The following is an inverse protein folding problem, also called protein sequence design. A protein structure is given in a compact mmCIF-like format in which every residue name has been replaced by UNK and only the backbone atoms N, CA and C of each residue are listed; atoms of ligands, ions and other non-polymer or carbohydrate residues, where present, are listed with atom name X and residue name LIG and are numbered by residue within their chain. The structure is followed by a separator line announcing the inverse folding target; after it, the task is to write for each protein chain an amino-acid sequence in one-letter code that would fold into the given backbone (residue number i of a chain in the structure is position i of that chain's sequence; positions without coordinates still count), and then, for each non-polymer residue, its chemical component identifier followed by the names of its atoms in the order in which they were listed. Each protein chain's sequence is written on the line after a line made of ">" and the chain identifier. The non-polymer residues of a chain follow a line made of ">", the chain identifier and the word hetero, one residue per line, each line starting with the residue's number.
data_IF_831614972791
#
_entry.id   IF_831614972791
#
_cell.length_a   1.000
_cell.length_b   1.000
_cell.length_c   1.000
_cell.angle_alpha   90.00
_cell.angle_beta   90.00
_cell.angle_gamma   90.00
#
_symmetry.space_group_name_H-M   'P 1'
#
loop_
_entity.id
_entity.type
_entity.pdbx_description
1 polymer ?
#
# COMPACT_ATOMS: atom_id res chain seq x y z
N UNK A 1 11.92 0.91 -33.31
CA UNK A 1 12.44 2.10 -32.41
C UNK A 1 11.22 3.28 -32.71
N UNK A 2 10.56 3.89 -31.58
CA UNK A 2 9.60 4.70 -31.65
C UNK A 2 10.01 6.26 -31.79
N UNK A 3 9.44 7.07 -32.65
CA UNK A 3 10.45 8.57 -32.37
C UNK A 3 9.04 8.83 -32.41
N UNK A 4 8.13 9.16 -33.16
CA UNK A 4 6.93 10.20 -33.10
C UNK A 4 5.47 9.63 -32.95
N UNK A 5 5.59 7.93 -33.36
CA UNK A 5 4.45 6.92 -32.94
C UNK A 5 3.96 7.65 -31.17
N UNK A 6 2.44 7.37 -31.15
CA UNK A 6 1.87 7.81 -30.62
C UNK A 6 1.66 6.82 -29.32
N UNK A 7 1.32 6.90 -28.16
CA UNK A 7 1.32 6.24 -26.95
C UNK A 7 0.48 5.07 -27.16
N UNK A 8 -0.59 4.76 -28.01
CA UNK A 8 -1.80 4.76 -28.42
C UNK A 8 -1.47 3.54 -29.50
N UNK A 9 -0.41 3.88 -30.69
CA UNK A 9 0.59 3.15 -31.12
C UNK A 9 1.68 2.37 -30.43
N UNK A 10 2.13 2.47 -29.38
CA UNK A 10 3.07 2.09 -28.79
C UNK A 10 2.41 1.15 -28.06
N UNK A 11 1.39 1.22 -27.05
CA UNK A 11 0.11 0.29 -26.26
C UNK A 11 -0.51 -0.88 -27.57
N UNK A 12 -0.75 -0.61 -28.66
CA UNK A 12 -1.28 -1.59 -29.26
C UNK A 12 -0.05 -2.34 -30.08
N UNK A 13 0.84 -1.94 -29.76
CA UNK A 13 2.36 -3.07 -30.16
C UNK A 13 2.55 -3.62 -29.25
N UNK A 14 2.62 -3.44 -27.88
CA UNK A 14 2.79 -4.08 -26.73
C UNK A 14 1.81 -5.42 -26.80
N UNK A 15 0.34 -5.03 -27.07
CA UNK A 15 -0.63 -5.52 -26.40
C UNK A 15 -0.79 -6.78 -27.79
N UNK A 16 -0.05 -6.66 -29.65
CA UNK A 16 0.19 -7.55 -30.11
C UNK A 16 1.23 -8.80 -29.56
N UNK A 17 1.94 -8.02 -29.05
CA UNK A 17 3.23 -8.94 -28.37
C UNK A 17 3.16 -9.59 -27.27
N UNK A 18 2.57 -9.52 -26.66
CA UNK A 18 1.91 -10.26 -25.49
C UNK A 18 0.64 -11.08 -26.08
N UNK A 19 0.07 -10.58 -26.63
CA UNK A 19 -1.31 -11.72 -27.57
C UNK A 19 -0.80 -12.77 -28.33
N UNK A 20 0.87 -12.43 -29.05
CA UNK A 20 1.44 -13.17 -29.46
C UNK A 20 2.16 -14.56 -28.55
N UNK A 21 2.39 -14.15 -27.52
CA UNK A 21 2.82 -15.00 -26.25
C UNK A 21 4.18 -14.79 -25.97
N UNK A 22 4.66 -13.16 -26.27
CA UNK A 22 5.84 -12.88 -26.09
C UNK A 22 6.07 -12.64 -24.60
N UNK A 23 7.38 -13.64 -23.68
CA UNK A 23 7.76 -13.60 -22.65
C UNK A 23 8.00 -12.49 -22.14
N UNK A 24 8.86 -11.90 -23.22
CA UNK A 24 9.94 -10.59 -22.67
C UNK A 24 9.88 -10.13 -24.46
N UNK A 25 10.11 -8.62 -24.26
CA UNK A 25 10.30 -7.47 -25.52
C UNK A 25 11.23 -6.53 -25.38
N UNK A 26 11.56 -6.00 -25.94
CA UNK A 26 11.75 -4.57 -26.18
C UNK A 26 11.37 -3.18 -26.77
N UNK A 27 11.45 -2.10 -26.08
CA UNK A 27 11.41 -0.79 -27.39
C UNK A 27 12.57 -0.02 -27.61
N UNK A 28 13.32 0.46 -27.91
CA UNK A 28 14.29 1.75 -28.12
C UNK A 28 13.25 2.95 -28.80
N UNK A 29 13.70 4.04 -27.66
CA UNK A 29 12.67 4.92 -27.42
C UNK A 29 14.03 5.99 -27.34
N UNK A 30 13.99 7.35 -26.92
CA UNK A 30 14.03 8.49 -26.61
C UNK A 30 14.51 8.36 -25.22
N UNK A 31 15.75 8.85 -24.77
CA UNK A 31 16.72 9.09 -23.74
C UNK A 31 15.40 9.70 -22.58
N UNK A 32 14.76 9.42 -21.86
CA UNK A 32 13.63 10.20 -20.84
C UNK A 32 14.62 11.55 -20.24
N UNK A 33 16.18 11.56 -19.90
CA UNK A 33 16.08 12.44 -19.71
C UNK A 33 17.16 13.57 -20.63
N UNK A 34 16.77 13.53 -21.68
CA UNK A 34 16.87 14.36 -22.79
C UNK A 34 15.67 15.99 -22.69
N UNK A 35 14.77 15.30 -22.03
CA UNK A 35 13.87 15.92 -21.68
C UNK A 35 13.33 16.78 -20.47
N UNK A 36 14.32 16.74 -19.92
CA UNK A 36 14.34 17.24 -18.31
C UNK A 36 13.45 18.58 -18.33
N UNK A 37 12.25 18.87 -17.93
CA UNK A 37 11.30 19.53 -17.49
C UNK A 37 10.34 20.02 -18.21
N UNK A 38 10.62 18.96 -19.44
CA UNK A 38 9.63 19.14 -20.52
C UNK A 38 8.20 18.00 -20.42
N UNK A 39 7.06 18.45 -20.29
CA UNK A 39 5.85 16.98 -20.57
C UNK A 39 5.86 16.27 -21.57
N UNK A 40 5.47 15.41 -21.09
CA UNK A 40 5.09 14.21 -22.09
C UNK A 40 4.12 14.70 -23.44
N UNK A 41 4.78 14.40 -24.52
CA UNK A 41 4.38 14.29 -26.04
C UNK A 41 4.61 15.61 -26.43
N UNK A 42 5.85 16.62 -25.94
CA UNK A 42 6.43 17.33 -26.10
C UNK A 42 7.52 17.21 -27.46
N UNK A 43 7.95 17.49 -28.29
CA UNK A 43 8.91 17.23 -29.25
C UNK A 43 10.21 17.48 -29.35
N UNK A 44 11.31 17.22 -29.25
CA UNK A 44 13.05 16.76 -28.81
C UNK A 44 13.42 16.75 -30.36
N UNK A 45 14.37 17.32 -30.87
CA UNK A 45 15.29 17.05 -32.03
C UNK A 45 16.36 16.47 -31.38
N UNK A 46 16.49 15.39 -31.61
CA UNK A 46 18.37 14.81 -31.55
C UNK A 46 18.61 14.46 -32.79
N UNK A 47 19.72 14.27 -32.92
CA UNK A 47 20.51 13.85 -34.21
C UNK A 47 20.03 13.45 -35.22
N UNK A 48 19.15 15.12 -35.34
CA UNK A 48 18.46 15.54 -36.65
C UNK A 48 16.93 15.26 -37.06
N UNK A 49 16.41 14.17 -36.10
CA UNK A 49 15.61 13.69 -36.50
C UNK A 49 14.18 14.35 -34.91
N UNK A 50 13.35 14.63 -35.34
CA UNK A 50 12.64 14.48 -33.98
C UNK A 50 11.83 13.92 -33.39
N UNK A 51 11.70 13.69 -32.47
CA UNK A 51 10.97 12.75 -30.90
C UNK A 51 10.36 13.04 -30.37
N UNK A 52 8.93 12.18 -29.95
CA UNK A 52 7.99 12.33 -28.48
C UNK A 52 9.23 12.45 -27.49
N UNK A 53 8.88 13.32 -26.82
CA UNK A 53 9.30 13.00 -25.02
C UNK A 53 8.33 12.47 -24.37
N UNK A 54 8.94 11.37 -23.82
CA UNK A 54 8.02 10.52 -22.60
C UNK A 54 8.88 10.35 -21.43
N UNK A 55 8.62 10.85 -20.41
CA UNK A 55 9.87 10.90 -19.23
C UNK A 55 9.43 9.23 -18.68
N UNK A 56 10.42 9.05 -18.13
CA UNK A 56 10.81 7.60 -17.53
C UNK A 56 9.32 7.21 -16.71
N UNK A 57 8.60 7.83 -16.08
CA UNK A 57 6.85 7.74 -15.24
C UNK A 57 6.36 7.13 -16.06
N UNK A 58 6.23 7.51 -17.59
CA UNK A 58 5.28 7.12 -18.81
C UNK A 58 5.43 5.38 -18.83
N UNK A 59 6.93 5.31 -18.75
CA UNK A 59 7.29 3.93 -19.41
C UNK A 59 6.85 2.50 -17.84
N UNK A 60 7.30 2.87 -17.03
CA UNK A 60 6.84 2.46 -15.73
C UNK A 60 5.57 2.66 -16.00
N UNK A 61 4.69 3.43 -15.78
CA UNK A 61 2.91 3.06 -15.49
C UNK A 61 2.98 2.52 -16.77
N UNK A 62 3.00 2.53 -17.98
CA UNK A 62 2.78 1.18 -19.12
C UNK A 62 3.05 -0.52 -18.63
N UNK A 63 4.30 -0.37 -17.84
CA UNK A 63 4.22 -1.60 -17.77
C UNK A 63 3.48 -1.78 -16.80
N UNK A 64 3.05 -1.26 -15.58
CA UNK A 64 2.19 -2.00 -14.39
C UNK A 64 0.80 -1.64 -15.17
N UNK A 65 0.40 -1.28 -15.91
CA UNK A 65 -1.09 -1.12 -16.32
C UNK A 65 -1.34 -2.54 -17.17
N UNK A 66 -0.03 -2.68 -18.02
CA UNK A 66 -0.33 -3.96 -18.80
C UNK A 66 0.28 -5.24 -17.79
N UNK A 67 1.01 -5.21 -17.03
CA UNK A 67 1.23 -6.53 -16.01
C UNK A 67 2.80 -7.14 -16.72
N UNK A 68 3.77 -5.97 -16.68
CA UNK A 68 4.87 -6.05 -16.69
C UNK A 68 5.83 -5.73 -16.07
N UNK A 69 7.16 -6.10 -15.76
CA UNK A 69 7.85 -5.75 -15.32
C UNK A 69 8.99 -5.09 -16.20
N UNK A 70 9.38 -3.51 -15.91
CA UNK A 70 10.13 -3.05 -16.61
C UNK A 70 11.89 -3.63 -16.22
N UNK A 71 13.12 -3.66 -17.03
CA UNK A 71 13.81 -3.92 -16.61
C UNK A 71 14.76 -2.86 -16.49
N UNK A 72 15.90 -2.56 -16.01
CA UNK A 72 16.92 -1.46 -16.31
C UNK A 72 16.99 -0.94 -17.63
N UNK A 73 17.09 0.15 -18.17
CA UNK A 73 17.37 0.40 -19.28
C UNK A 73 18.63 0.39 -19.66
N UNK A 74 18.89 -0.07 -21.22
CA UNK A 74 20.35 0.19 -21.55
C UNK A 74 20.76 1.16 -22.55
N UNK A 75 21.92 1.65 -22.74
CA UNK A 75 22.19 2.77 -24.08
C UNK A 75 21.95 1.30 -24.96
N UNK A 76 21.99 2.35 -26.54
CA UNK A 76 22.03 1.57 -28.00
C UNK A 76 23.24 2.52 -27.96
N UNK A 77 24.10 0.55 -28.49
CA UNK A 77 25.26 1.06 -28.91
C UNK A 77 25.48 1.64 -29.90
N UNK A 78 26.42 2.39 -30.38
CA UNK A 78 26.45 3.72 -31.54
C UNK A 78 25.33 4.62 -31.69
N UNK A 79 24.52 4.68 -30.70
CA UNK A 79 23.67 5.87 -30.70
C UNK A 79 23.34 6.22 -29.46
N UNK A 80 24.09 7.80 -29.21
CA UNK A 80 24.01 8.64 -27.84
C UNK A 80 22.52 8.75 -27.94
N UNK A 81 22.03 8.88 -26.52
CA UNK A 81 20.64 9.62 -26.27
C UNK A 81 19.60 8.68 -26.76
N UNK A 82 19.80 7.29 -27.43
CA UNK A 82 18.79 6.05 -27.12
C UNK A 82 18.98 5.32 -26.22
N UNK A 83 17.61 4.75 -25.71
CA UNK A 83 17.76 3.72 -24.96
C UNK A 83 16.66 2.67 -25.15
N UNK A 84 17.63 1.53 -24.57
CA UNK A 84 16.34 0.01 -24.84
C UNK A 84 15.58 -0.41 -23.27
N UNK A 85 14.31 -0.03 -23.50
CA UNK A 85 13.67 -0.49 -22.35
C UNK A 85 13.07 -1.99 -22.44
N UNK A 86 13.57 -2.72 -21.94
CA UNK A 86 13.18 -4.04 -21.81
C UNK A 86 11.72 -4.50 -20.39
N UNK A 87 11.23 -5.33 -21.15
CA UNK A 87 9.85 -5.37 -20.43
C UNK A 87 9.77 -7.20 -20.40
N UNK A 88 9.78 -7.68 -19.42
CA UNK A 88 8.87 -9.02 -19.00
C UNK A 88 7.58 -8.99 -18.71
N UNK A 89 6.94 -10.18 -18.95
CA UNK A 89 5.92 -10.63 -18.71
C UNK A 89 5.71 -11.02 -16.81
N UNK A 90 4.86 -10.12 -16.24
CA UNK A 90 4.60 -10.55 -14.61
C UNK A 90 4.10 -12.19 -14.23
N UNK A 91 4.26 -13.07 -13.93
CA UNK A 91 3.51 -14.50 -14.40
C UNK A 91 3.21 -14.15 -12.88
N UNK A 92 1.65 -14.22 -13.21
CA UNK A 92 0.78 -14.82 -11.94
C UNK A 92 0.93 -15.96 -11.01
N UNK A 93 2.22 -16.50 -10.99
CA UNK A 93 1.64 -17.89 -10.57
C UNK A 93 2.70 -17.92 -9.36
N UNK A 94 3.27 -16.44 -8.75
CA UNK A 94 3.56 -16.28 -7.10
C UNK A 94 2.63 -15.14 -6.93
N UNK A 95 1.50 -15.11 -6.65
CA UNK A 95 0.27 -14.18 -6.31
C UNK A 95 0.20 -15.24 -5.49
N UNK A 96 0.54 -14.54 -3.93
CA UNK A 96 0.20 -15.43 -2.87
C UNK A 96 -1.20 -15.43 -2.49
N UNK A 97 -2.21 -14.26 -3.06
CA UNK A 97 -3.69 -15.25 -3.32
C UNK A 97 -4.31 -16.04 -4.28
N UNK A 98 -3.34 -16.44 -5.20
CA UNK A 98 -3.55 -17.40 -5.48
C UNK A 98 -3.51 -18.80 -5.49
N UNK A 99 -2.51 -18.91 -4.93
CA UNK A 99 -1.98 -20.28 -4.10
C UNK A 99 -3.30 -20.42 -3.11
N UNK A 100 -3.89 -19.27 -2.55
CA UNK A 100 -4.80 -19.82 -1.43
C UNK A 100 -6.38 -20.69 -2.11
N UNK A 101 -6.56 -20.34 -3.93
CA UNK A 101 -7.51 -21.38 -4.38
C UNK A 101 -7.40 -22.33 -4.96
N UNK A 102 -5.82 -22.79 -5.02
CA UNK A 102 -6.11 -24.35 -6.30
C UNK A 102 -4.94 -25.47 -5.52
N UNK A 103 -5.02 -25.17 -3.71
CA UNK A 103 -4.71 -26.27 -3.11
C UNK A 103 -5.44 -26.30 -1.98
N UNK A 104 -6.07 -27.83 -1.32
CA UNK A 104 -6.67 -27.63 -0.29
C UNK A 104 -6.51 -26.66 0.82
N UNK A 105 -7.99 -25.85 1.51
CA UNK A 105 -8.10 -25.23 2.56
C UNK A 105 -6.87 -25.51 3.22
N UNK A 106 -5.56 -24.29 3.26
CA UNK A 106 -4.91 -24.05 4.16
C UNK A 106 -5.80 -22.83 5.04
N UNK A 107 -5.41 -23.62 6.33
CA UNK A 107 -6.59 -22.38 7.16
C UNK A 107 -6.64 -21.04 7.27
N UNK A 108 -7.00 -20.13 7.27
CA UNK A 108 -6.65 -18.87 7.18
C UNK A 108 -5.61 -18.10 8.18
N UNK A 109 -5.56 -18.59 8.81
CA UNK A 109 -4.31 -18.71 10.06
C UNK A 109 -2.56 -18.64 9.42
N UNK A 110 -2.72 -19.77 8.46
CA UNK A 110 -1.74 -19.92 7.90
C UNK A 110 -0.81 -19.22 6.46
N UNK A 111 -1.87 -18.21 6.14
CA UNK A 111 -1.74 -17.39 4.75
C UNK A 111 -0.72 -16.18 5.27
N UNK A 112 -0.66 -15.86 6.32
CA UNK A 112 0.07 -14.50 7.17
C UNK A 112 1.35 -15.23 8.16
N UNK A 113 1.78 -16.36 8.10
CA UNK A 113 2.40 -17.21 8.82
C UNK A 113 3.70 -16.99 8.31
N UNK A 114 5.18 -17.13 9.28
CA UNK A 114 6.65 -16.85 8.60
C UNK A 114 6.63 -17.50 7.39
N UNK A 115 5.98 -18.93 7.06
CA UNK A 115 6.31 -19.76 5.73
C UNK A 115 5.72 -19.49 4.54
N UNK A 116 4.46 -18.15 5.10
CA UNK A 116 3.84 -17.98 3.57
C UNK A 116 4.49 -17.31 2.52
N UNK A 117 3.81 -17.04 1.44
CA UNK A 117 4.34 -15.72 0.58
C UNK A 117 4.36 -14.35 1.10
N UNK A 118 3.77 -14.16 2.24
CA UNK A 118 3.14 -12.24 2.65
C UNK A 118 4.67 -12.53 3.76
N UNK A 119 4.73 -13.12 4.11
CA UNK A 119 5.97 -13.34 5.11
C UNK A 119 7.07 -12.91 4.60
N UNK A 120 7.34 -12.73 3.13
CA UNK A 120 8.76 -12.62 2.49
C UNK A 120 8.37 -10.62 2.06
N UNK A 121 7.54 -10.48 2.06
CA UNK A 121 7.10 -9.03 1.90
C UNK A 121 7.10 -8.01 3.19
N UNK A 122 9.06 -7.02 3.28
CA UNK A 122 8.81 -6.04 4.18
C UNK A 122 8.04 -5.23 3.34
N UNK A 123 7.05 -4.37 4.34
CA UNK A 123 6.58 -2.81 3.94
C UNK A 123 7.23 -1.87 4.46
N UNK A 124 8.67 -2.26 4.81
CA UNK A 124 9.55 -1.30 5.36
C UNK A 124 10.26 -0.84 3.96
N UNK A 125 9.94 -1.71 2.77
CA UNK A 125 10.78 -1.48 1.69
C UNK A 125 10.01 -0.85 0.66
N UNK A 126 9.00 -0.64 0.97
CA UNK A 126 8.01 -0.01 0.32
C UNK A 126 8.12 1.80 0.35
N UNK A 127 8.47 2.48 -0.62
CA UNK A 127 8.68 3.84 0.44
C UNK A 127 7.18 4.75 -0.17
N UNK A 128 6.41 4.76 -0.28
CA UNK A 128 5.26 4.96 0.08
C UNK A 128 4.72 4.68 0.97
N UNK A 129 4.67 3.46 0.96
CA UNK A 129 4.30 2.72 3.03
C UNK A 129 4.50 3.66 3.77
N UNK A 130 6.29 3.52 3.86
CA UNK A 130 6.81 4.38 4.87
C UNK A 130 7.27 6.18 5.38
N UNK A 131 6.81 6.87 3.79
CA UNK A 131 6.29 8.50 3.96
C UNK A 131 5.13 8.73 4.25
N UNK A 132 4.14 7.76 3.60
CA UNK A 132 2.46 8.24 3.99
C UNK A 132 1.88 7.78 5.14
N UNK A 133 2.71 6.75 5.55
CA UNK A 133 2.53 6.49 7.09
C UNK A 133 3.24 7.49 8.31
N UNK A 134 4.54 7.96 7.91
CA UNK A 134 4.92 8.86 8.40
C UNK A 134 4.06 9.98 8.63
N UNK A 135 4.06 10.55 7.60
CA UNK A 135 2.97 11.73 7.69
C UNK A 135 1.99 11.75 8.16
N UNK A 136 1.36 10.76 8.10
CA UNK A 136 -0.10 10.32 8.66
C UNK A 136 0.33 10.85 10.14
N UNK A 137 1.05 9.95 11.23
CA UNK A 137 2.03 9.80 12.18
C UNK A 137 1.71 11.73 12.51
N UNK A 138 2.65 12.56 11.63
CA UNK A 138 3.04 13.82 11.88
C UNK A 138 1.78 14.66 11.68
N UNK A 139 0.65 14.07 11.71
CA UNK A 139 -0.56 14.74 12.32
C UNK A 139 -1.60 14.76 13.38
N UNK A 140 -0.99 13.43 14.22
CA UNK A 140 -0.97 12.90 15.33
C UNK A 140 -0.80 14.21 16.54
N UNK A 141 -1.57 14.55 17.41
CA UNK A 141 -1.36 15.69 18.72
C UNK A 141 -1.14 14.58 20.06
N UNK A 142 -0.81 13.65 20.07
CA UNK A 142 -0.23 12.94 20.72
C UNK A 142 1.01 13.78 22.30
N UNK A 143 0.32 12.95 23.58
CA UNK A 143 1.26 13.24 24.48
C UNK A 143 2.65 12.72 24.61
N UNK A 144 3.33 12.68 25.52
CA UNK A 144 4.41 12.22 25.62
C UNK A 144 4.35 10.64 26.21
N UNK A 145 4.97 9.67 25.63
CA UNK A 145 4.87 8.40 26.10
C UNK A 145 3.38 7.55 25.69
N UNK A 146 2.80 7.87 24.87
CA UNK A 146 1.37 7.52 23.93
C UNK A 146 1.33 5.99 24.48
N UNK A 147 -0.17 5.50 24.54
CA UNK A 147 0.05 4.45 24.74
C UNK A 147 -1.02 4.12 22.82
N UNK A 148 -0.36 3.02 22.64
CA UNK A 148 -0.30 2.57 21.12
C UNK A 148 -1.06 1.39 21.20
N UNK A 149 -2.34 0.70 20.27
CA UNK A 149 -2.82 -0.23 20.38
C UNK A 149 -3.16 -0.92 18.96
N UNK A 150 -2.30 -1.50 18.38
CA UNK A 150 -2.29 -1.88 16.56
C UNK A 150 -2.88 -3.22 16.71
N UNK A 151 -3.83 -3.40 15.57
CA UNK A 151 -4.67 -4.29 15.20
C UNK A 151 -4.20 -4.51 14.40
N UNK A 152 -3.83 -6.11 14.60
CA UNK A 152 -2.97 -7.01 12.95
C UNK A 152 -2.30 -6.01 12.74
N UNK A 153 -0.91 -6.30 13.99
CA UNK A 153 0.26 -5.95 14.45
C UNK A 153 0.54 -6.78 13.45
N UNK A 154 0.76 -8.05 13.04
CA UNK A 154 1.64 -8.90 12.21
C UNK A 154 2.86 -9.13 12.84
N UNK A 155 4.05 -8.78 12.03
CA UNK A 155 5.24 -8.93 12.40
C UNK A 155 5.62 -7.41 13.21
N UNK A 156 4.95 -6.28 12.78
CA UNK A 156 5.35 -5.16 13.62
C UNK A 156 5.95 -4.01 12.51
N UNK A 157 6.05 -4.48 11.64
CA UNK A 157 6.97 -3.42 10.46
C UNK A 157 6.53 -1.98 10.77
N UNK A 158 4.91 -1.39 10.61
CA UNK A 158 4.48 -0.46 11.52
C UNK A 158 5.31 0.20 12.86
N UNK A 159 5.70 -0.58 13.56
CA UNK A 159 6.20 -0.34 14.72
C UNK A 159 7.70 0.16 14.89
N UNK A 160 8.26 -0.23 13.73
CA UNK A 160 9.70 0.83 13.21
C UNK A 160 9.40 2.35 13.24
N UNK A 161 8.42 2.41 12.10
CA UNK A 161 8.11 3.75 11.70
C UNK A 161 7.05 4.48 13.18
N UNK A 162 6.33 3.89 14.25
CA UNK A 162 5.99 4.40 14.94
C UNK A 162 7.16 4.56 16.01
N UNK A 163 8.06 3.83 16.46
CA UNK A 163 8.78 4.18 17.47
C UNK A 163 9.81 5.30 17.35
N UNK A 164 10.42 5.55 15.38
CA UNK A 164 10.82 6.89 15.42
C UNK A 164 10.35 8.03 15.71
N UNK A 165 9.00 7.59 15.30
CA UNK A 165 8.19 9.06 15.23
C UNK A 165 7.51 9.70 16.66
N UNK A 166 7.24 8.52 17.72
CA UNK A 166 6.65 8.52 18.82
C UNK A 166 7.92 8.08 19.85
N UNK A 167 9.07 8.52 20.23
CA UNK A 167 9.89 8.61 21.11
C UNK A 167 8.80 7.55 22.74
N UNK A 168 9.23 6.86 23.09
CA UNK A 168 8.92 6.02 24.58
C UNK A 168 7.48 5.89 24.39
N UNK A 169 6.85 5.66 23.32
CA UNK A 169 5.50 4.72 23.38
C UNK A 169 5.59 3.18 23.80
N UNK A 170 3.97 3.21 24.49
CA UNK A 170 3.75 1.90 25.16
C UNK A 170 2.87 1.06 24.13
N UNK A 171 3.47 -0.15 23.26
CA UNK A 171 2.58 -0.50 22.13
C UNK A 171 1.97 -2.40 23.23
N UNK A 172 0.61 -2.06 22.70
CA UNK A 172 -0.18 -3.07 23.08
C UNK A 172 -0.71 -3.79 21.86
N UNK A 173 0.26 -4.55 20.62
CA UNK A 173 0.02 -4.89 19.72
C UNK A 173 -1.17 -6.74 19.16
N UNK A 174 -2.10 -6.58 18.52
CA UNK A 174 -2.95 -7.95 18.88
C UNK A 174 -3.05 -8.60 17.58
N UNK A 175 -2.70 -9.57 16.95
CA UNK A 175 -2.59 -10.76 15.73
C UNK A 175 -3.35 -11.97 16.06
N UNK A 176 -4.07 -12.47 14.76
CA UNK A 176 -4.55 -13.84 15.34
C UNK A 176 -3.22 -15.30 15.18
N UNK A 177 -2.20 -14.58 14.25
CA UNK A 177 -1.23 -15.61 13.98
C UNK A 177 -0.28 -15.58 15.24
N UNK A 178 -0.42 -16.53 15.92
CA UNK A 178 0.74 -16.99 16.78
C UNK A 178 2.14 -16.96 16.31
N UNK A 179 2.21 -17.73 15.34
CA UNK A 179 3.81 -17.63 14.60
C UNK A 179 4.19 -15.89 14.62
N UNK A 180 2.98 -14.78 14.30
CA UNK A 180 3.31 -13.37 13.85
C UNK A 180 4.29 -13.10 14.81
N UNK A 181 3.22 -12.95 15.80
CA UNK A 181 3.59 -12.94 17.32
C UNK A 181 4.39 -13.19 17.77
N UNK A 182 5.02 -14.39 17.67
CA UNK A 182 6.19 -14.87 18.32
C UNK A 182 7.42 -14.38 17.52
N UNK A 183 7.25 -13.68 16.11
CA UNK A 183 8.46 -12.51 15.60
C UNK A 183 8.08 -11.09 16.00
N UNK A 184 6.89 -11.10 16.34
CA UNK A 184 7.38 -9.55 16.71
C UNK A 184 7.43 -8.98 18.17
N UNK A 185 7.40 -10.23 18.95
CA UNK A 185 7.78 -10.09 20.53
C UNK A 185 9.33 -10.65 20.20
N UNK A 186 10.47 -11.01 19.51
CA UNK A 186 11.37 -10.96 19.23
C UNK A 186 12.21 -9.94 18.80
N UNK A 187 11.54 -9.09 18.28
CA UNK A 187 11.85 -7.95 17.60
C UNK A 187 11.74 -6.65 18.48
N UNK A 188 10.71 -6.73 19.20
CA UNK A 188 9.86 -5.54 19.78
C UNK A 188 10.16 -5.98 21.92
N UNK A 189 11.11 -6.48 22.65
CA UNK A 189 10.38 -7.11 23.44
C UNK A 189 10.05 -6.21 24.72
N UNK A 190 10.12 -4.99 24.38
CA UNK A 190 9.56 -4.07 25.15
C UNK A 190 7.79 -3.85 25.27
N UNK A 191 7.38 -4.08 24.23
CA UNK A 191 5.82 -4.57 23.64
C UNK A 191 4.96 -5.58 24.37
N UNK A 192 4.48 -5.41 24.72
CA UNK A 192 2.71 -6.35 24.45
C UNK A 192 2.52 -6.60 23.42
N UNK A 193 2.43 -8.37 23.31
CA UNK A 193 1.79 -9.03 22.55
C UNK A 193 0.86 -9.87 22.64
N UNK A 194 -0.48 -9.73 22.15
CA UNK A 194 -1.39 -10.86 22.15
C UNK A 194 -1.79 -11.31 20.87
N UNK A 195 -2.23 -13.16 21.42
CA UNK A 195 -2.19 -13.65 20.07
C UNK A 195 -3.86 -13.57 20.40
N UNK A 196 -4.74 -13.29 19.18
CA UNK A 196 -6.29 -13.11 19.72
C UNK A 196 -6.74 -12.73 18.08
N UNK A 197 -8.06 -13.05 17.88
CA UNK A 197 -8.88 -12.70 16.52
C UNK A 197 -9.44 -11.15 17.48
N UNK A 198 -9.96 -10.43 16.50
CA UNK A 198 -10.58 -8.95 16.90
C UNK A 198 -11.74 -9.11 17.54
N UNK A 199 -12.60 -10.48 17.23
CA UNK A 199 -13.98 -10.42 17.77
C UNK A 199 -13.52 -10.49 19.12
N UNK A 200 -12.49 -11.08 19.75
CA UNK A 200 -12.36 -11.42 21.15
C UNK A 200 -12.00 -10.01 22.24
N UNK A 201 -11.79 -8.66 21.02
CA UNK A 201 -11.59 -7.18 21.82
C UNK A 201 -11.73 -6.97 22.45
N UNK A 202 -13.19 -6.57 22.67
CA UNK A 202 -14.26 -6.15 23.88
C UNK A 202 -13.73 -7.53 25.38
N UNK A 203 -13.21 -8.60 25.02
CA UNK A 203 -12.79 -9.46 26.59
C UNK A 203 -11.95 -9.22 26.99
N UNK A 204 -10.72 -8.53 25.87
CA UNK A 204 -9.27 -8.78 26.56
C UNK A 204 -8.99 -7.46 27.86
N UNK A 205 -9.63 -6.51 27.68
CA UNK A 205 -9.80 -5.39 29.52
C UNK A 205 -8.71 -4.98 28.88
N UNK A 206 -8.43 -3.87 27.86
CA UNK A 206 -7.17 -3.27 27.49
C UNK A 206 -6.97 -2.16 27.94
N UNK A 207 -8.32 -1.39 27.94
CA UNK A 207 -8.57 -0.07 28.43
C UNK A 207 -8.59 1.12 26.92
N UNK A 208 -7.96 2.60 27.47
CA UNK A 208 -7.99 3.53 26.55
C UNK A 208 -6.82 3.54 26.15
N UNK A 209 -6.43 3.81 24.54
CA UNK A 209 -5.08 4.20 24.12
C UNK A 209 -5.34 5.60 23.41
N UNK A 210 -3.77 6.09 23.26
CA UNK A 210 -3.73 7.72 22.65
C UNK A 210 -3.87 7.32 21.25
N UNK A 211 -3.32 6.06 20.65
CA UNK A 211 -3.49 6.08 19.29
C UNK A 211 -4.15 4.49 18.95
N UNK A 212 -5.11 4.33 18.10
CA UNK A 212 -5.06 2.95 17.77
C UNK A 212 -4.75 2.53 16.50
N UNK A 213 -4.30 1.88 16.17
CA UNK A 213 -3.74 1.52 14.38
C UNK A 213 -4.18 0.42 13.71
N UNK A 214 -4.70 0.32 13.07
CA UNK A 214 -4.84 -1.00 11.84
C UNK A 214 -4.57 -0.82 10.66
N UNK A 215 -3.63 -1.74 9.91
CA UNK A 215 -3.55 -1.37 8.71
C UNK A 215 -3.41 -2.67 8.12
N UNK A 216 -4.55 -2.39 6.85
CA UNK A 216 -4.85 -3.58 5.98
C UNK A 216 -5.42 -4.68 6.67
N UNK A 217 -6.00 -4.96 7.73
CA UNK A 217 -6.69 -5.75 8.58
C UNK A 217 -8.20 -5.41 8.29
N UNK A 218 -8.69 -4.80 8.71
CA UNK A 218 -10.02 -4.71 8.49
C UNK A 218 -10.99 -5.07 7.52
N UNK A 219 -9.95 -5.04 6.43
CA UNK A 219 -10.74 -5.69 5.06
C UNK A 219 -10.45 -7.08 4.29
N UNK A 220 -9.76 -8.22 6.04
CA UNK A 220 -9.74 -9.28 6.01
C UNK A 220 -10.78 -10.12 6.36
N UNK A 221 -10.88 -11.09 5.56
CA UNK A 221 -11.85 -12.24 5.20
C UNK A 221 -11.78 -12.76 6.77
N UNK A 222 -13.97 -12.79 7.21
CA UNK A 222 -14.02 -12.60 8.85
C UNK A 222 -13.92 -11.46 9.47
N UNK A 223 -13.39 -10.66 9.24
CA UNK A 223 -13.54 -9.89 10.52
C UNK A 223 -14.62 -8.95 9.93
N UNK A 224 -15.48 -8.51 10.91
CA UNK A 224 -16.34 -7.20 10.99
C UNK A 224 -16.14 -5.95 11.40
N UNK A 225 -15.72 -5.52 9.94
CA UNK A 225 -14.60 -3.86 10.32
C UNK A 225 -15.71 -2.91 10.84
N UNK A 226 -17.15 -2.71 10.99
CA UNK A 226 -17.66 -2.11 11.32
C UNK A 226 -17.65 -2.20 13.11
N UNK A 227 -17.55 -3.26 13.36
CA UNK A 227 -17.74 -3.59 14.71
C UNK A 227 -16.55 -4.00 15.69
N UNK A 228 -15.19 -3.93 15.11
CA UNK A 228 -14.16 -3.62 15.45
C UNK A 228 -14.31 -2.04 15.32
N UNK A 229 -14.39 -1.31 14.73
CA UNK A 229 -14.29 0.19 14.57
C UNK A 229 -15.11 0.93 15.87
N UNK A 230 -16.08 0.40 15.79
CA UNK A 230 -17.46 0.98 16.92
C UNK A 230 -16.45 0.41 17.98
N UNK A 231 -16.20 -0.60 18.18
CA UNK A 231 -15.11 -1.10 19.67
C UNK A 231 -14.16 -0.05 20.09
N UNK A 232 -13.25 0.19 18.80
CA UNK A 232 -12.29 0.99 18.87
C UNK A 232 -12.64 2.18 19.59
N UNK A 233 -13.46 3.07 18.91
CA UNK A 233 -14.29 4.80 18.98
C UNK A 233 -14.57 4.49 20.51
N UNK A 234 -15.42 3.33 20.93
CA UNK A 234 -16.27 3.91 22.14
C UNK A 234 -15.63 3.10 23.30
N UNK A 235 -14.63 2.12 23.38
CA UNK A 235 -14.08 1.40 24.30
C UNK A 235 -12.66 1.49 24.73
N UNK A 236 -11.99 1.88 23.26
CA UNK A 236 -10.44 2.00 23.51
C UNK A 236 -9.74 2.92 22.66
N UNK A 237 -10.41 4.13 22.51
CA UNK A 237 -9.68 5.53 21.89
C UNK A 237 -9.89 6.23 23.45
N UNK A 238 -8.80 6.73 23.38
CA UNK A 238 -8.59 8.01 24.95
C UNK A 238 -10.01 9.47 24.27
N UNK A 239 -10.30 9.82 24.81
CA UNK A 239 -10.79 11.50 24.38
C UNK A 239 -10.17 12.23 23.48
N UNK A 240 -8.74 12.62 23.86
CA UNK A 240 -8.08 13.14 22.90
C UNK A 240 -7.09 12.16 21.88
N UNK A 241 -7.12 10.89 21.70
CA UNK A 241 -6.96 9.90 21.09
C UNK A 241 -7.15 9.90 19.34
N UNK A 242 -6.18 9.79 18.58
CA UNK A 242 -6.19 9.36 17.45
C UNK A 242 -6.28 7.57 16.92
N UNK A 243 -6.63 7.70 15.30
CA UNK A 243 -7.19 6.85 14.70
C UNK A 243 -6.13 6.58 13.31
N UNK A 244 -5.32 6.14 12.93
CA UNK A 244 -5.08 5.38 11.82
C UNK A 244 -5.59 4.23 10.75
N UNK A 245 -6.04 4.08 10.21
CA UNK A 245 -6.76 2.95 9.39
C UNK A 245 -6.13 2.82 7.79
N UNK A 246 -5.49 1.87 7.74
CA UNK A 246 -4.85 1.52 6.45
C UNK A 246 -5.44 0.61 5.43
N UNK A 247 -6.24 1.08 4.15
CA UNK A 247 -6.16 -0.01 3.51
C UNK A 247 -5.57 -0.40 2.02
N UNK A 248 -5.44 -1.57 1.95
CA UNK A 248 -4.49 -1.56 0.33
C UNK A 248 -5.44 -1.24 -0.60
N UNK A 249 -4.51 -0.78 -1.33
CA UNK A 249 -4.81 -0.40 -2.47
C UNK A 249 -3.82 -1.05 -3.85
N UNK A 250 -3.46 -1.61 -3.27
CA UNK A 250 -1.92 -2.39 -4.08
C UNK A 250 -2.13 -3.89 -4.09
N UNK A 251 -1.59 -4.41 -4.95
CA UNK A 251 -1.01 -6.32 -4.64
C UNK A 251 0.43 -6.39 -5.16
N UNK A 252 1.32 -7.66 -4.58
CA UNK A 252 2.02 -8.12 -5.13
C UNK A 252 1.68 -8.56 -6.19
N UNK A 253 2.38 -8.95 -7.53
CA UNK A 253 2.52 -9.58 -8.67
C UNK A 253 3.83 -9.92 -9.05
N UNK A 254 4.19 -11.30 -8.87
CA UNK A 254 5.90 -11.78 -9.15
C UNK A 254 6.95 -10.79 -8.07
N UNK A 255 6.75 -10.13 -7.12
CA UNK A 255 7.44 -8.96 -6.37
C UNK A 255 7.34 -8.00 -6.97
N UNK A 256 6.15 -7.42 -7.92
CA UNK A 256 6.25 -6.05 -8.18
C UNK A 256 5.18 -5.14 -7.54
N UNK A 257 5.02 -4.61 -7.12
CA UNK A 257 4.00 -3.58 -6.94
C UNK A 257 3.28 -3.16 -7.32
N UNK A 258 1.95 -3.72 -7.61
CA UNK A 258 0.57 -3.40 -8.91
C UNK A 258 -0.48 -2.99 -8.15
N UNK A 259 -0.87 -1.79 -8.86
CA UNK A 259 -2.06 -0.51 -8.41
C UNK A 259 -3.24 -1.58 -8.33
N UNK A 260 -4.40 -1.38 -7.10
CA UNK A 260 -5.28 -1.98 -7.10
C UNK A 260 -5.52 -3.32 -6.14
N UNK A 261 -6.01 -3.21 -5.04
CA UNK A 261 -5.68 -4.66 -3.93
C UNK A 261 -7.06 -5.20 -4.47
N UNK A 262 -8.06 -4.76 -4.81
CA UNK A 262 -9.69 -5.33 -4.74
C UNK A 262 -9.42 -5.30 -6.61
N UNK A 263 -10.32 -6.57 -6.81
CA UNK A 263 -10.44 -6.66 -8.37
C UNK A 263 -12.36 -7.17 -8.06
N UNK A 264 -13.04 -6.63 -9.44
CA UNK A 264 -14.01 -7.01 -9.57
C UNK A 264 -13.76 -8.39 -10.63
N UNK A 265 -14.27 -9.56 -10.68
CA UNK A 265 -13.74 -10.92 -10.94
C UNK A 265 -12.45 -11.06 -11.32
N UNK A 266 -11.76 -10.66 -10.55
CA UNK A 266 -10.17 -10.93 -10.99
C UNK A 266 -9.14 -10.04 -11.88
N UNK A 267 -10.06 -9.53 -12.62
CA UNK A 267 -9.58 -8.91 -13.62
C UNK A 267 -8.71 -7.43 -13.99
N UNK A 268 -10.22 -6.68 -13.32
CA UNK A 268 -9.79 -5.46 -12.90
C UNK A 268 -10.05 -4.87 -11.29
N UNK A 269 -9.15 -3.87 -11.18
CA UNK A 269 -9.20 -3.31 -9.76
C UNK A 269 -10.77 -2.85 -9.63
N UNK A 270 -11.24 -2.64 -8.43
CA UNK A 270 -12.45 -2.22 -8.69
C UNK A 270 -12.34 -1.10 -7.01
N UNK A 271 -12.47 -0.05 -7.70
CA UNK A 271 -12.23 1.07 -6.60
C UNK A 271 -13.78 1.34 -5.81
N UNK A 272 -14.72 1.42 -5.89
CA UNK A 272 -15.78 1.32 -5.49
C UNK A 272 -15.79 0.42 -4.63
N UNK A 273 -14.87 -0.29 -4.15
CA UNK A 273 -15.10 -1.13 -2.71
C UNK A 273 -14.25 -0.44 -1.92
N UNK A 274 -12.95 0.16 -2.31
CA UNK A 274 -12.04 1.02 -1.41
C UNK A 274 -12.91 1.94 -0.91
N UNK A 275 -13.62 2.91 -2.16
CA UNK A 275 -14.40 4.41 -1.42
C UNK A 275 -15.52 3.66 -0.94
N UNK A 276 -16.36 3.10 -0.99
CA UNK A 276 -17.40 2.70 0.20
C UNK A 276 -16.86 2.40 1.52
N UNK A 277 -15.75 1.87 1.98
CA UNK A 277 -14.98 1.80 3.21
C UNK A 277 -14.50 3.00 3.90
N UNK A 278 -13.33 3.72 3.05
CA UNK A 278 -12.86 4.74 3.19
C UNK A 278 -14.37 6.05 3.66
N UNK A 279 -14.97 5.99 2.88
CA UNK A 279 -16.36 6.83 3.17
C UNK A 279 -17.34 6.36 4.54
N UNK A 280 -17.02 5.58 4.56
CA UNK A 280 -18.21 5.00 6.16
C UNK A 280 -16.77 5.39 7.22
N UNK A 281 -15.63 4.91 6.99
CA UNK A 281 -14.75 5.43 8.38
C UNK A 281 -14.65 6.43 8.58
N UNK A 282 -14.19 7.19 7.51
CA UNK A 282 -14.29 8.94 7.37
C UNK A 282 -15.99 9.44 8.38
N UNK A 283 -17.04 9.03 7.66
CA UNK A 283 -17.96 9.54 8.35
C UNK A 283 -18.36 9.22 9.99
N UNK A 284 -18.07 7.72 10.20
CA UNK A 284 -17.95 7.36 11.40
C UNK A 284 -16.78 8.35 12.65
N UNK A 285 -15.95 8.66 12.09
CA UNK A 285 -14.86 8.68 13.02
C UNK A 285 -15.35 10.96 13.10
N UNK A 286 -15.64 10.90 12.24
CA UNK A 286 -16.44 12.48 11.92
C UNK A 286 -17.34 12.80 12.89
N UNK A 287 -18.58 11.60 13.10
CA UNK A 287 -19.32 11.50 14.31
C UNK A 287 -19.13 11.59 15.37
N UNK A 288 -18.13 10.94 15.47
CA UNK A 288 -17.80 11.06 17.11
C UNK A 288 -16.22 11.83 17.19
N UNK A 289 -16.16 13.05 16.98
CA UNK A 289 -15.48 14.35 16.56
C UNK A 289 -14.11 14.59 16.46
N UNK A 290 -13.69 13.91 15.30
CA UNK A 290 -12.81 13.38 14.98
C UNK A 290 -12.73 14.51 13.45
N UNK A 291 -11.71 15.40 13.62
CA UNK A 291 -10.90 15.69 12.33
C UNK A 291 -10.37 14.72 11.20
N UNK A 292 -10.53 14.26 10.01
CA UNK A 292 -10.72 13.22 9.06
C UNK A 292 -9.35 13.79 8.21
N UNK A 293 -8.49 13.06 7.44
CA UNK A 293 -7.54 13.05 6.38
C UNK A 293 -7.47 11.60 5.76
N UNK A 294 -7.85 11.91 4.58
CA UNK A 294 -7.26 10.74 3.90
C UNK A 294 -6.56 10.93 2.99
N UNK A 295 -5.14 10.02 2.80
CA UNK A 295 -3.89 10.50 2.29
C UNK A 295 -3.31 8.69 1.42
N UNK A 296 -2.30 8.85 0.83
CA UNK A 296 -2.02 7.68 0.13
C UNK A 296 -2.49 7.46 -0.99
N UNK A 297 -1.99 6.66 -1.82
CA UNK A 297 -1.74 6.05 -3.17
C UNK A 297 -2.21 4.54 -2.89
N UNK A 298 -1.10 3.89 -2.46
CA UNK A 298 -0.98 2.15 -2.90
C UNK A 298 -1.38 2.08 -1.21
N UNK A 299 -1.35 2.43 -0.18
CA UNK A 299 -1.98 2.14 1.16
C UNK A 299 -3.08 3.44 1.25
N UNK A 300 -4.30 3.60 0.96
CA UNK A 300 -5.07 4.77 1.63
C UNK A 300 -5.28 4.65 3.12
N UNK A 301 -4.72 5.85 3.79
CA UNK A 301 -4.28 6.13 5.32
C UNK A 301 -6.16 6.91 5.56
N UNK A 302 -6.98 6.79 6.41
CA UNK A 302 -7.86 6.80 7.19
C UNK A 302 -7.21 7.13 8.13
N UNK A 303 -7.17 8.55 8.54
CA UNK A 303 -6.01 9.13 9.97
C UNK A 303 -7.42 10.49 10.63
N UNK A 304 -7.64 9.77 11.45
CA UNK A 304 -8.77 10.79 12.32
C UNK A 304 -7.74 11.52 13.78
N UNK A 305 -8.13 12.84 13.57
CA UNK A 305 -6.89 13.05 15.26
C UNK A 305 -8.20 13.55 15.80
N UNK A 306 -8.11 14.39 17.54
CA UNK A 306 -9.01 15.02 18.25
C UNK A 306 -9.30 16.22 17.61
N UNK A 307 -10.78 16.47 16.90
CA UNK A 307 -11.31 18.05 16.30
C UNK A 307 -9.93 19.31 17.52
N UNK A 308 -9.78 19.87 17.58
CA UNK A 308 -9.12 21.46 17.67
C UNK A 308 -10.51 21.90 18.53
N UNK A 309 -10.33 22.93 19.18
CA UNK A 309 -11.67 23.06 19.89
C UNK A 309 -12.13 24.54 19.09
N UNK A 310 -11.53 24.93 17.50
CA UNK A 310 -11.27 26.33 16.91
C UNK A 310 -12.82 25.59 16.32
N UNK A 311 -13.39 25.18 15.72
CA UNK A 311 -14.03 25.09 15.02
C UNK A 311 -15.70 24.86 15.39
N UNK A 312 -15.70 25.02 16.85
CA UNK A 312 -17.22 24.73 17.24
C UNK A 312 -18.28 25.93 17.32
N UNK A 313 -17.58 27.10 16.64
CA UNK A 313 -17.94 28.52 16.93
C UNK A 313 -18.44 29.35 15.35
N UNK A 314 -18.32 28.34 14.78
CA UNK A 314 -19.18 28.37 13.26
C UNK A 314 -19.51 27.85 12.48
N UNK A 315 -21.20 27.65 13.39
CA UNK A 315 -21.98 27.07 12.81
C UNK A 315 -23.57 27.82 12.66
#
# INVERSE_FOLDING_TARGET
>A
MFRRESLLEIIAFVERQLAAGAAAFELCVLDPDLGRGRYAGELIEHAGELHVHRPLRVWLDLAERLALRMLTPREVAGRAGLLRLGFERLEPRNRWQAAAHGAGEAAPRERYGPGSGYARISKLEDPGFAIDLAEAIGRLRLGPRPRVLDLGVNTGDELVILGRALPGLEVVGIDHSEQAIAVARGRFPQATFIAADLAALPALGLGAFDLVISLNTLQSPGVDDREVLRQVVQRHLAPGGAVILGLPNSRYVDGELAYGARMKNFRQPELGLLIKDVAFYRKYLQQHGRQVFVTGKHYVLVTGVAGGEAERDQG
#
